data_IF_469086970126
#
_entry.id   IF_469086970126
#
_cell.length_a   1.000
_cell.length_b   1.000
_cell.length_c   1.000
_cell.angle_alpha   90.00
_cell.angle_beta   90.00
_cell.angle_gamma   90.00
#
_symmetry.space_group_name_H-M   'P 1'
#
loop_
_entity.id
_entity.type
_entity.pdbx_description
1 polymer ?
#
# COMPACT_ATOMS: atom_id res chain seq x y z
N UNK A 1 5.37 -16.86 -3.38
CA UNK A 1 5.00 -16.53 -2.45
C UNK A 1 5.85 -15.15 -2.17
N UNK A 2 5.32 -14.29 -1.58
CA UNK A 2 5.92 -12.79 -1.31
C UNK A 2 7.16 -13.08 0.17
N UNK A 3 6.41 -14.42 0.77
CA UNK A 3 7.33 -14.04 2.25
C UNK A 3 8.91 -14.50 1.61
N UNK A 4 9.08 -15.20 0.36
CA UNK A 4 10.57 -15.67 -0.08
C UNK A 4 10.94 -14.15 -0.49
N UNK A 5 10.56 -13.24 -0.99
CA UNK A 5 11.33 -12.13 -1.12
C UNK A 5 11.07 -10.87 -0.24
N UNK A 6 11.76 -10.65 0.51
CA UNK A 6 12.31 -9.50 1.35
C UNK A 6 12.83 -8.11 0.99
N UNK A 7 13.05 -8.45 -0.16
CA UNK A 7 13.81 -7.35 -1.05
C UNK A 7 13.33 -6.91 -2.20
N UNK A 8 12.23 -7.17 -2.01
CA UNK A 8 11.35 -6.09 -2.89
C UNK A 8 10.66 -5.00 -2.48
N UNK A 9 10.92 -4.23 -3.41
CA UNK A 9 10.85 -2.51 -3.03
C UNK A 9 9.76 -1.97 -4.01
N UNK A 10 9.62 -2.51 -5.20
CA UNK A 10 8.29 -2.50 -5.56
C UNK A 10 7.45 -3.47 -5.92
N UNK A 11 6.22 -3.57 -6.00
CA UNK A 11 5.31 -4.37 -6.45
C UNK A 11 4.19 -3.80 -7.22
N UNK A 12 4.18 -4.70 -8.27
CA UNK A 12 2.82 -4.13 -9.25
C UNK A 12 1.93 -5.51 -8.53
N UNK A 13 0.65 -4.78 -8.13
CA UNK A 13 -0.43 -5.43 -8.96
C UNK A 13 -1.38 -4.91 -9.98
N UNK A 14 -1.57 -6.30 -10.68
CA UNK A 14 -2.31 -6.11 -11.69
C UNK A 14 -3.66 -6.55 -10.91
N UNK A 15 -5.29 -6.55 -12.56
CA UNK A 15 -6.29 -7.21 -11.11
C UNK A 15 -6.79 -8.46 -11.03
N UNK A 16 -6.89 -8.16 -9.82
CA UNK A 16 -7.30 -9.46 -9.08
C UNK A 16 -7.77 -9.01 -8.06
N UNK A 17 -8.19 -10.47 -6.64
CA UNK A 17 -8.87 -10.31 -6.07
C UNK A 17 -7.93 -9.49 -4.42
N UNK A 18 -9.32 -8.47 -4.24
CA UNK A 18 -8.34 -7.52 -3.06
C UNK A 18 -8.09 -8.10 -1.68
N UNK A 19 -8.14 -9.52 -1.97
CA UNK A 19 -7.13 -10.44 -0.36
C UNK A 19 -5.46 -10.67 -0.44
N UNK A 20 -5.87 -10.43 -1.90
CA UNK A 20 -4.11 -10.16 -2.09
C UNK A 20 -3.30 -8.91 -1.84
N UNK A 21 -3.96 -7.99 -1.80
CA UNK A 21 -3.32 -6.40 -0.99
C UNK A 21 -3.75 -6.20 0.40
N UNK A 22 -4.59 -6.52 0.74
CA UNK A 22 -4.77 -7.04 2.39
C UNK A 22 -3.72 -8.09 2.85
N UNK A 23 -2.84 -8.66 2.43
CA UNK A 23 -1.94 -9.56 3.09
C UNK A 23 -0.75 -8.90 3.03
N UNK A 24 -0.56 -7.47 2.79
CA UNK A 24 0.09 -6.51 2.88
C UNK A 24 0.14 -5.87 3.88
N UNK A 25 -1.14 -5.71 4.60
CA UNK A 25 -0.99 -4.88 5.34
C UNK A 25 -0.36 -6.09 6.53
N UNK A 26 0.74 -5.19 7.46
CA UNK A 26 1.53 -5.34 8.08
C UNK A 26 0.80 -5.90 9.66
N UNK A 27 0.95 -6.64 10.35
CA UNK A 27 0.67 -7.39 11.71
C UNK A 27 1.22 -8.16 12.06
N UNK A 28 1.24 -8.23 13.79
CA UNK A 28 2.69 -8.38 14.57
C UNK A 28 2.95 -9.71 14.48
N UNK A 29 2.30 -10.51 13.44
CA UNK A 29 2.42 -11.36 13.12
C UNK A 29 3.45 -11.76 11.48
N UNK A 30 3.04 -10.47 10.47
CA UNK A 30 3.17 -10.67 9.78
C UNK A 30 3.58 -9.41 8.46
N UNK A 31 5.06 -9.10 8.39
CA UNK A 31 5.37 -7.88 7.64
C UNK A 31 5.88 -8.88 6.03
N UNK A 32 5.17 -8.43 4.86
CA UNK A 32 5.38 -9.15 4.12
C UNK A 32 5.99 -7.79 3.20
N UNK A 33 7.13 -8.25 2.34
CA UNK A 33 7.86 -7.45 1.23
C UNK A 33 8.85 -6.04 2.49
N UNK A 34 9.38 -6.25 3.67
CA UNK A 34 9.78 -5.05 4.74
C UNK A 34 10.31 -4.31 3.89
N UNK A 35 11.21 -4.29 2.91
CA UNK A 35 11.72 -3.20 1.80
C UNK A 35 10.73 -2.62 0.37
N UNK A 36 9.54 -2.72 1.05
CA UNK A 36 8.40 -2.04 -0.02
C UNK A 36 8.51 -0.85 0.31
N UNK A 37 9.08 0.65 -0.58
CA UNK A 37 8.75 1.76 -0.81
C UNK A 37 7.91 2.30 -1.72
N UNK A 38 7.35 1.18 -3.17
CA UNK A 38 6.63 1.54 -4.17
C UNK A 38 5.88 0.25 -4.19
N UNK A 39 4.10 0.90 -4.17
CA UNK A 39 2.97 0.22 -4.45
C UNK A 39 2.41 0.44 -5.80
N UNK A 40 2.40 -0.21 -6.73
CA UNK A 40 1.50 0.15 -7.77
C UNK A 40 -0.11 -0.79 -7.96
N UNK A 41 -0.92 -0.49 -7.84
CA UNK A 41 -2.20 -1.06 -7.94
C UNK A 41 -2.82 -0.77 -9.08
N UNK A 42 -3.21 -1.66 -10.28
CA UNK A 42 -3.80 -1.46 -11.59
C UNK A 42 -5.04 -2.40 -11.66
N UNK A 43 -5.79 -1.72 -11.63
CA UNK A 43 -7.50 -2.32 -11.86
C UNK A 43 -7.64 -3.15 -10.48
N UNK A 44 -7.72 -2.59 -9.39
CA UNK A 44 -7.81 -3.15 -7.60
C UNK A 44 -9.04 -2.97 -7.59
N UNK A 45 -9.62 -3.96 -6.83
CA UNK A 45 -10.57 -3.59 -6.39
C UNK A 45 -10.57 -3.36 -4.72
N UNK A 46 -9.66 -1.71 -4.63
CA UNK A 46 -9.27 -1.64 -3.00
C UNK A 46 -10.59 -0.19 -2.98
N UNK A 47 -11.14 -0.34 -1.63
CA UNK A 47 -11.40 0.93 -0.97
C UNK A 47 -10.47 1.98 -0.70
N UNK A 48 -11.09 2.92 -0.70
CA UNK A 48 -10.33 4.42 -0.11
C UNK A 48 -9.88 3.81 1.55
N UNK A 49 -10.93 3.48 1.94
CA UNK A 49 -9.89 3.44 3.50
C UNK A 49 -9.09 2.21 3.98
N UNK A 50 -9.47 0.97 2.89
CA UNK A 50 -8.48 0.16 2.43
C UNK A 50 -6.77 0.19 2.11
N UNK A 51 -6.70 1.27 1.44
CA UNK A 51 -5.74 2.08 1.04
C UNK A 51 -5.09 2.90 2.23
N UNK A 52 -5.91 3.48 2.93
CA UNK A 52 -5.30 4.44 3.92
C UNK A 52 -4.94 3.58 5.25
N UNK A 53 -5.77 2.61 5.37
CA UNK A 53 -5.01 1.50 6.53
C UNK A 53 -4.14 0.32 6.12
N UNK A 54 -3.76 0.33 4.75
CA UNK A 54 -2.95 -0.74 4.23
C UNK A 54 -1.77 0.55 4.62
N UNK A 55 -1.54 1.99 3.81
CA UNK A 55 -0.34 2.73 4.06
C UNK A 55 -0.20 2.97 5.67
N UNK A 56 -1.61 3.19 6.34
CA UNK A 56 -0.75 3.43 7.40
C UNK A 56 0.09 2.35 8.60
N UNK A 57 -0.43 1.30 8.39
CA UNK A 57 0.09 -0.02 8.86
C UNK A 57 1.54 -0.62 8.59
N UNK A 58 1.61 0.10 6.94
CA UNK A 58 3.14 -0.02 7.15
C UNK A 58 3.90 1.28 7.30
N UNK A 59 3.51 2.12 7.73
CA UNK A 59 3.89 3.66 8.22
C UNK A 59 3.66 3.44 9.89
N UNK A 60 3.42 2.59 10.65
CA UNK A 60 2.76 3.17 12.09
C UNK A 60 4.53 2.55 12.46
N UNK A 61 4.51 3.48 13.50
CA UNK A 61 5.68 3.08 14.21
C UNK A 61 5.87 2.22 15.43
N UNK A 62 4.37 1.68 15.57
CA UNK A 62 3.89 0.93 17.05
C UNK A 62 3.97 -0.64 16.55
N UNK A 63 4.96 -1.18 15.56
CA UNK A 63 5.47 -2.70 14.90
C UNK A 63 6.63 -2.25 15.00
N UNK A 64 7.14 -3.66 15.57
CA UNK A 64 8.56 -3.64 15.68
C UNK A 64 9.05 -4.02 14.43
N UNK A 65 9.92 -3.15 13.59
CA UNK A 65 10.05 -2.97 12.45
C UNK A 65 11.53 -4.17 11.92
N UNK A 66 11.53 -5.53 11.13
CA UNK A 66 12.59 -5.72 10.77
C UNK A 66 13.71 -5.06 10.53
N UNK A 67 14.66 -5.25 10.73
CA UNK A 67 15.87 -4.39 10.53
C UNK A 67 15.91 -4.22 8.80
N UNK A 68 16.13 -3.12 8.53
CA UNK A 68 16.56 -2.42 7.34
C UNK A 68 14.96 -2.95 6.65
N UNK A 69 13.89 -2.31 7.24
CA UNK A 69 13.07 -2.26 6.61
C UNK A 69 12.44 -0.53 6.75
N UNK A 70 11.93 -0.40 5.01
CA UNK A 70 11.47 1.10 5.01
C UNK A 70 9.78 1.42 5.35
N UNK A 71 9.68 2.45 4.91
CA UNK A 71 8.41 3.07 4.76
C UNK A 71 8.17 2.82 3.07
N UNK A 72 6.27 2.73 3.25
CA UNK A 72 5.76 2.75 1.74
C UNK A 72 5.88 4.87 1.70
N UNK A 73 6.41 5.07 0.44
CA UNK A 73 6.70 6.38 0.01
C UNK A 73 5.89 6.57 -0.97
N UNK A 74 5.83 5.66 -1.51
CA UNK A 74 4.50 6.00 -3.41
C UNK A 74 3.54 4.71 -3.52
N UNK A 75 2.43 5.51 -3.50
CA UNK A 75 1.42 4.48 -4.23
C UNK A 75 1.15 4.94 -5.49
N UNK A 76 0.85 4.35 -6.88
CA UNK A 76 0.52 4.55 -7.90
C UNK A 76 -0.89 3.69 -7.61
N UNK A 77 -1.98 4.83 -8.20
CA UNK A 77 -2.83 3.96 -8.54
C UNK A 77 -3.53 4.32 -9.81
N UNK A 78 -3.98 3.22 -10.55
CA UNK A 78 -4.13 2.85 -11.68
C UNK A 78 -5.38 2.27 -11.84
N UNK A 79 -6.56 2.71 -12.81
CA UNK A 79 -8.22 2.21 -13.24
C UNK A 79 -8.10 1.46 -12.16
N UNK A 80 -8.15 1.72 -10.53
CA UNK A 80 -9.08 1.34 -9.53
C UNK A 80 -10.11 1.93 -9.52
N UNK A 81 -11.15 0.90 -9.68
CA UNK A 81 -12.94 1.10 -9.41
C UNK A 81 -13.26 1.67 -8.02
N UNK A 82 -12.59 0.78 -7.25
CA UNK A 82 -13.07 1.12 -5.70
C UNK A 82 -12.76 2.41 -4.41
N UNK A 83 -12.09 3.20 -5.09
CA UNK A 83 -11.61 4.63 -4.90
C UNK A 83 -12.78 5.63 -5.62
N UNK A 84 -13.66 6.11 -5.63
CA UNK A 84 -14.57 7.33 -6.44
C UNK A 84 -13.60 8.54 -6.78
N UNK A 85 -14.13 9.24 -7.68
CA UNK A 85 -12.75 10.56 -8.06
C UNK A 85 -13.36 11.46 -6.75
N UNK A 86 -14.48 11.90 -6.20
CA UNK A 86 -14.84 12.88 -5.22
C UNK A 86 -13.41 12.30 -3.80
N UNK A 87 -13.92 11.24 -3.57
CA UNK A 87 -13.01 10.57 -2.57
C UNK A 87 -10.98 11.01 -2.29
N UNK A 88 -10.57 11.06 -3.43
CA UNK A 88 -9.56 10.88 -4.38
C UNK A 88 -8.89 11.82 -3.56
N UNK A 89 -9.47 13.40 -3.07
CA UNK A 89 -8.32 14.22 -2.36
C UNK A 89 -8.40 14.28 -1.02
N UNK A 90 -9.58 13.39 -0.55
CA UNK A 90 -9.42 13.45 0.73
C UNK A 90 -8.22 11.74 1.18
N UNK A 91 -8.48 10.83 0.69
CA UNK A 91 -7.55 10.03 0.05
C UNK A 91 -5.90 10.16 0.11
N UNK A 92 -5.96 11.45 -1.15
CA UNK A 92 -4.44 11.92 -1.05
C UNK A 92 -3.72 12.49 0.44
N UNK A 93 -4.70 13.41 0.82
CA UNK A 93 -4.15 14.22 1.85
C UNK A 93 -3.77 12.95 3.32
N UNK A 94 -4.96 12.10 3.56
CA UNK A 94 -4.29 11.07 4.49
C UNK A 94 -3.25 10.09 4.12
N UNK A 95 -3.07 10.18 2.95
CA UNK A 95 -1.78 9.60 2.96
C UNK A 95 -0.12 10.20 2.72
N UNK A 96 -0.65 11.90 2.46
CA UNK A 96 0.38 13.16 2.87
C UNK A 96 0.97 13.00 4.13
N UNK A 97 -0.09 12.85 4.60
CA UNK A 97 -0.09 12.78 6.07
C UNK A 97 1.05 11.45 6.65
N UNK A 98 0.91 10.92 5.99
CA UNK A 98 1.92 9.64 6.32
C UNK A 98 2.97 9.79 5.59
N UNK A 99 3.57 10.86 5.20
CA UNK A 99 5.05 10.78 4.10
C UNK A 99 4.67 10.04 2.94
N UNK A 100 3.58 9.94 2.03
CA UNK A 100 3.45 8.89 0.98
C UNK A 100 3.12 9.89 -0.06
N UNK A 101 3.70 10.22 -1.29
CA UNK A 101 3.35 10.33 -2.24
C UNK A 101 1.72 9.82 -3.33
N UNK A 102 1.05 10.38 -3.57
CA UNK A 102 -0.33 9.44 -4.08
C UNK A 102 0.02 9.74 -5.80
N UNK A 103 -0.01 8.66 -7.05
CA UNK A 103 0.23 8.76 -8.00
C UNK A 103 -1.60 8.27 -8.79
N UNK A 104 -2.41 9.21 -8.86
CA UNK A 104 -3.24 8.70 -9.65
C UNK A 104 -3.24 9.11 -11.03
N UNK A 105 -3.17 7.72 -11.94
CA UNK A 105 -3.09 7.30 -13.22
C UNK A 105 -4.21 7.62 -13.85
N UNK A 106 -4.57 7.74 -14.98
CA UNK A 106 -5.46 8.17 -15.27
C UNK A 106 -6.49 6.79 -15.91
#
# INVERSE_FOLDING_TARGET
MLANLPSINTLVFAPGPVSYIQSLVVTSTTHLCPKLHTLHLECAEITSDGLISLAASRNSSNHSRPEGATRLSTVVVDSCFGIPTDTRSVVTRALEDLSINVDWAR
#
